data_IF_665060765208
#
_entry.id   IF_665060765208
#
_cell.length_a   1.000
_cell.length_b   1.000
_cell.length_c   1.000
_cell.angle_alpha   90.00
_cell.angle_beta   90.00
_cell.angle_gamma   90.00
#
_symmetry.space_group_name_H-M   'P 1'
#
loop_
_entity.id
_entity.type
_entity.pdbx_description
1 polymer ?
#
# COMPACT_ATOMS: atom_id res chain seq x y z
N UNK A 1 -3.72 -3.60 23.55
CA UNK A 1 -4.75 -3.34 22.38
C UNK A 1 -4.44 -1.72 21.78
N UNK A 2 -4.74 -1.93 21.08
CA UNK A 2 -3.77 -0.45 20.69
C UNK A 2 -4.97 0.33 20.62
N UNK A 3 -6.24 0.21 21.13
CA UNK A 3 -7.20 1.13 21.56
C UNK A 3 -7.71 1.55 19.76
N UNK A 4 -7.51 0.78 19.21
CA UNK A 4 -8.80 1.09 17.89
C UNK A 4 -9.73 0.59 17.40
N UNK A 5 -10.84 1.39 17.29
CA UNK A 5 -12.20 1.06 17.30
C UNK A 5 -12.84 0.66 15.56
N UNK A 6 -13.28 -0.60 15.72
CA UNK A 6 -13.94 -0.70 14.71
C UNK A 6 -15.66 -0.48 14.51
N UNK A 7 -15.29 0.55 13.20
CA UNK A 7 -17.12 1.61 13.13
C UNK A 7 -17.92 0.86 12.35
N UNK A 8 -17.50 0.47 11.04
CA UNK A 8 -18.49 -0.27 10.47
C UNK A 8 -17.61 -0.72 8.78
N UNK A 9 -17.91 -1.98 8.31
CA UNK A 9 -17.72 -2.37 6.74
C UNK A 9 -18.42 -2.39 6.15
N UNK A 10 -17.82 -2.22 4.21
CA UNK A 10 -18.43 -2.30 3.22
C UNK A 10 -17.61 -3.57 2.36
N UNK A 11 -18.75 -4.38 1.81
CA UNK A 11 -18.26 -4.97 0.85
C UNK A 11 -18.37 -4.75 -0.66
N UNK A 12 -17.60 -4.93 -1.57
CA UNK A 12 -16.69 -4.04 -2.50
C UNK A 12 -16.24 -5.12 -3.24
N UNK A 13 -15.56 -5.01 -4.05
CA UNK A 13 -14.48 -5.08 -5.50
C UNK A 13 -12.99 -4.70 -5.28
N UNK A 14 -12.03 -5.23 -5.06
CA UNK A 14 -10.63 -4.41 -5.58
C UNK A 14 -10.35 -5.15 -6.95
N UNK A 15 -9.39 -3.76 -7.63
CA UNK A 15 -8.61 -4.25 -8.89
C UNK A 15 -7.90 -5.89 -8.59
N UNK A 16 -8.08 -6.52 -9.02
CA UNK A 16 -6.89 -7.52 -8.98
C UNK A 16 -6.22 -8.18 -10.52
N UNK A 17 -4.81 -8.20 -10.59
CA UNK A 17 -3.66 -8.82 -11.15
C UNK A 17 -4.18 -9.10 -12.26
N UNK A 18 -3.44 -8.39 -13.45
CA UNK A 18 -2.57 -8.57 -15.07
C UNK A 18 -1.27 -8.16 -15.04
N UNK A 19 -0.58 -9.33 -16.06
CA UNK A 19 0.92 -8.66 -15.87
C UNK A 19 0.59 -7.31 -16.53
N UNK A 20 1.85 -6.53 -16.06
CA UNK A 20 1.77 -5.10 -16.71
C UNK A 20 0.46 -4.31 -16.75
N UNK A 21 -0.53 -4.56 -15.72
CA UNK A 21 -1.87 -4.05 -15.82
C UNK A 21 -2.79 -4.44 -17.40
N UNK A 22 -2.51 -5.35 -17.75
CA UNK A 22 -3.47 -6.28 -18.90
C UNK A 22 -4.23 -6.69 -19.00
N UNK A 23 -5.39 -6.07 -18.69
CA UNK A 23 -6.91 -7.17 -18.01
C UNK A 23 -6.76 -7.24 -16.97
N UNK A 24 -7.35 -5.97 -16.50
CA UNK A 24 -7.25 -6.49 -14.88
C UNK A 24 -8.70 -6.66 -14.16
N UNK A 25 -7.98 -7.71 -13.49
CA UNK A 25 -9.74 -8.81 -13.11
C UNK A 25 -10.26 -7.84 -11.89
N UNK A 26 -11.64 -8.09 -11.44
CA UNK A 26 -11.68 -7.99 -10.03
C UNK A 26 -12.13 -8.72 -8.95
N UNK A 27 -11.61 -8.49 -8.34
CA UNK A 27 -11.93 -9.90 -7.04
C UNK A 27 -12.62 -9.22 -6.12
N UNK A 28 -13.27 -9.87 -4.83
CA UNK A 28 -14.30 -9.59 -4.22
C UNK A 28 -13.32 -9.20 -2.64
N UNK A 29 -14.11 -8.29 -1.94
CA UNK A 29 -13.18 -8.02 -0.73
C UNK A 29 -14.14 -7.25 0.12
N UNK A 30 -13.62 -6.46 1.58
CA UNK A 30 -14.34 -6.18 2.22
C UNK A 30 -13.35 -4.81 2.87
N UNK A 31 -14.07 -3.55 3.00
CA UNK A 31 -13.15 -2.28 3.39
C UNK A 31 -13.61 -2.45 4.88
N UNK A 32 -12.94 -2.26 5.91
CA UNK A 32 -12.96 -2.31 7.03
C UNK A 32 -12.80 -0.93 7.15
N UNK A 33 -13.52 -0.18 8.55
CA UNK A 33 -13.48 1.60 9.00
C UNK A 33 -12.95 1.23 10.61
N UNK A 34 -11.54 1.66 11.02
CA UNK A 34 -11.35 1.67 11.89
C UNK A 34 -11.16 3.25 12.43
N UNK A 35 -10.86 3.25 13.92
CA UNK A 35 -10.63 4.68 14.50
C UNK A 35 -9.42 5.70 13.74
N UNK A 36 -9.80 6.91 14.12
CA UNK A 36 -8.48 7.33 13.76
C UNK A 36 -7.88 7.56 12.08
N UNK A 37 -8.92 7.92 11.43
CA UNK A 37 -8.35 7.27 10.18
C UNK A 37 -7.90 6.54 9.46
N UNK A 38 -7.78 5.30 10.22
CA UNK A 38 -7.45 3.93 9.44
C UNK A 38 -8.56 3.13 8.86
N UNK A 39 -8.19 2.33 7.84
CA UNK A 39 -8.89 1.23 7.17
C UNK A 39 -8.06 -0.08 6.79
N UNK A 40 -8.71 -0.87 6.62
CA UNK A 40 -8.16 -2.21 6.05
C UNK A 40 -9.14 -3.06 5.00
N UNK A 41 -8.25 -3.31 4.05
CA UNK A 41 -9.21 -3.75 3.06
C UNK A 41 -8.64 -5.69 2.75
N UNK A 42 -9.87 -6.40 3.37
CA UNK A 42 -9.73 -7.95 3.01
C UNK A 42 -10.06 -8.53 2.09
N UNK A 43 -9.41 -9.14 1.32
CA UNK A 43 -9.43 -9.77 -0.29
C UNK A 43 -10.10 -11.02 0.39
N UNK A 44 -11.07 -11.72 -0.06
CA UNK A 44 -11.98 -12.55 0.30
C UNK A 44 -11.14 -13.97 0.46
N UNK A 45 -10.19 -14.09 -1.55
CA UNK A 45 -9.97 -14.97 -1.41
C UNK A 45 -8.57 -16.02 -0.90
N UNK A 46 -7.47 -14.45 -0.88
CA UNK A 46 -6.24 -14.55 -0.65
C UNK A 46 -6.28 -14.58 0.94
N UNK A 47 -7.16 -13.51 1.55
CA UNK A 47 -7.39 -13.07 3.03
C UNK A 47 -6.22 -11.98 3.32
N UNK A 48 -5.74 -11.57 2.32
CA UNK A 48 -4.48 -10.38 2.20
C UNK A 48 -5.44 -9.26 2.54
N UNK A 49 -4.21 -8.10 3.60
CA UNK A 49 -4.87 -7.25 4.60
C UNK A 49 -4.17 -6.31 4.12
N UNK A 50 -4.76 -4.95 3.10
CA UNK A 50 -4.30 -3.98 2.55
C UNK A 50 -4.56 -2.91 4.19
N UNK A 51 -3.47 -2.34 4.63
CA UNK A 51 -4.14 -1.05 5.72
C UNK A 51 -3.94 -0.03 5.03
N UNK A 52 -4.60 0.87 4.89
CA UNK A 52 -5.02 2.24 4.19
C UNK A 52 -4.62 3.67 5.67
N UNK A 53 -4.56 4.55 5.31
CA UNK A 53 -4.50 5.45 6.15
C UNK A 53 -4.65 6.88 5.95
N UNK A 54 -5.97 7.64 5.72
CA UNK A 54 -5.74 8.91 5.26
C UNK A 54 -4.47 9.65 5.73
N UNK A 55 -4.10 10.12 4.99
CA UNK A 55 -3.02 11.36 4.62
C UNK A 55 -4.04 12.73 4.85
N UNK A 56 -3.28 13.58 5.59
CA UNK A 56 -3.70 15.03 5.04
C UNK A 56 -2.82 15.31 4.56
N UNK A 57 -3.03 15.66 3.22
CA UNK A 57 -1.88 16.44 1.69
C UNK A 57 -1.98 17.90 2.02
N UNK A 58 -2.90 19.01 2.78
CA UNK A 58 -2.63 19.96 2.94
C UNK A 58 -1.27 20.26 4.12
N UNK A 59 -1.36 19.47 4.83
CA UNK A 59 -0.37 19.24 6.03
C UNK A 59 0.77 18.81 5.77
N UNK A 60 0.82 17.97 4.20
CA UNK A 60 2.13 17.33 4.02
C UNK A 60 2.38 18.27 3.03
N UNK A 61 2.19 18.82 2.43
CA UNK A 61 2.34 20.08 1.27
C UNK A 61 2.79 21.12 2.11
N UNK A 62 1.93 21.75 3.16
CA UNK A 62 3.04 22.79 4.34
C UNK A 62 4.12 22.61 5.03
N UNK A 63 4.55 21.52 5.07
CA UNK A 63 5.80 21.02 5.44
C UNK A 63 6.77 20.34 4.90
N UNK A 64 6.71 21.16 3.50
CA UNK A 64 7.64 20.73 2.67
C UNK A 64 8.06 19.05 2.50
N UNK A 65 7.58 18.52 2.44
CA UNK A 65 7.39 16.74 2.01
C UNK A 65 6.74 16.59 0.82
N UNK A 66 6.80 17.58 -0.07
CA UNK A 66 6.47 17.60 -0.99
C UNK A 66 7.34 16.31 -2.32
N UNK A 67 8.23 15.30 -1.89
CA UNK A 67 9.06 14.40 -2.81
C UNK A 67 8.34 13.13 -2.11
N UNK A 68 7.98 13.13 -0.60
CA UNK A 68 8.11 11.56 -0.19
C UNK A 68 6.73 11.57 1.05
N UNK A 69 5.43 11.00 0.98
CA UNK A 69 4.89 10.35 2.04
C UNK A 69 5.62 9.35 2.83
N UNK A 70 6.04 9.46 4.38
CA UNK A 70 6.57 8.34 5.11
C UNK A 70 5.53 7.08 5.02
N UNK A 71 5.99 5.74 5.12
CA UNK A 71 4.98 4.63 4.98
C UNK A 71 4.62 4.34 6.38
N UNK A 72 3.49 3.97 6.47
CA UNK A 72 3.14 3.85 7.76
C UNK A 72 3.81 3.17 8.33
N UNK A 73 4.11 2.46 9.49
CA UNK A 73 5.06 1.94 10.15
C UNK A 73 4.33 0.32 10.17
N UNK A 74 5.05 -0.26 10.26
CA UNK A 74 4.27 -1.58 10.19
C UNK A 74 3.84 -1.58 10.72
N UNK A 75 2.22 -2.07 10.85
CA UNK A 75 1.87 -2.38 12.55
C UNK A 75 1.94 -3.66 13.10
N UNK A 76 1.61 -4.47 14.38
CA UNK A 76 1.67 -5.59 14.94
C UNK A 76 0.81 -6.24 14.33
N UNK A 77 0.14 -6.35 13.11
CA UNK A 77 -1.48 -7.05 12.96
C UNK A 77 -1.16 -7.92 11.13
N UNK A 78 -0.65 -9.49 12.15
CA UNK A 78 -0.38 -10.45 10.94
C UNK A 78 0.68 -11.04 10.94
N UNK A 79 1.26 -11.81 10.94
CA UNK A 79 2.23 -12.64 9.70
C UNK A 79 2.47 -12.18 8.36
N UNK A 80 3.00 -11.74 7.85
CA UNK A 80 3.05 -11.72 5.97
C UNK A 80 3.58 -12.33 5.64
N UNK A 81 3.95 -13.32 4.53
CA UNK A 81 4.88 -14.21 3.70
C UNK A 81 5.81 -12.84 3.03
N UNK A 82 6.87 -12.29 3.04
CA UNK A 82 7.53 -11.51 2.62
C UNK A 82 7.79 -11.65 1.02
N UNK A 83 6.95 -10.90 0.03
CA UNK A 83 7.35 -10.73 -1.09
C UNK A 83 8.06 -9.79 -1.41
N UNK A 84 9.13 -9.44 -1.34
CA UNK A 84 9.60 -8.43 -1.98
C UNK A 84 9.99 -8.14 -3.41
N UNK A 85 8.44 -7.00 -3.96
CA UNK A 85 8.46 -6.51 -5.41
C UNK A 85 9.50 -4.96 -5.00
N UNK A 86 10.78 -5.86 -6.21
CA UNK A 86 11.59 -4.20 -6.92
C UNK A 86 11.12 -3.76 -7.73
N UNK A 87 10.68 -2.41 -8.05
CA UNK A 87 10.39 -1.43 -9.05
C UNK A 87 11.27 -1.50 -9.87
N UNK A 88 11.14 -1.96 -11.00
CA UNK A 88 11.92 -2.30 -12.25
C UNK A 88 12.38 -1.32 -13.01
N UNK A 89 11.83 -0.12 -12.55
CA UNK A 89 12.20 1.09 -13.32
C UNK A 89 13.52 2.34 -12.17
N UNK A 90 13.34 1.30 -10.90
CA UNK A 90 14.56 2.10 -9.82
C UNK A 90 15.98 1.41 -10.53
N UNK A 91 15.78 -0.15 -11.06
CA UNK A 91 17.33 -0.54 -11.73
C UNK A 91 17.57 0.29 -12.28
N UNK A 92 17.14 1.32 -13.27
CA UNK A 92 17.86 1.94 -14.63
C UNK A 92 18.54 2.40 -13.43
N UNK A 93 18.96 3.14 -12.31
CA UNK A 93 19.53 4.37 -12.20
C UNK A 93 20.86 3.86 -11.75
N UNK A 94 21.23 2.71 -11.30
CA UNK A 94 22.43 2.25 -11.00
C UNK A 94 23.29 1.51 -11.95
N UNK A 95 22.34 1.54 -12.81
CA UNK A 95 23.39 0.75 -14.02
C UNK A 95 23.89 1.99 -15.34
N UNK A 96 23.68 2.97 -15.44
CA UNK A 96 24.15 4.57 -15.47
C UNK A 96 25.40 4.89 -15.31
N UNK A 97 25.85 4.78 -13.73
CA UNK A 97 27.14 5.22 -13.35
C UNK A 97 28.39 4.77 -13.43
N UNK A 98 28.45 3.06 -14.35
CA UNK A 98 29.15 2.25 -14.03
C UNK A 98 30.36 2.36 -15.85
N UNK A 99 29.60 2.99 -16.63
CA UNK A 99 30.89 3.05 -17.78
C UNK A 99 31.05 4.20 -18.22
N UNK A 100 32.26 5.02 -17.01
CA UNK A 100 32.99 5.87 -17.65
C UNK A 100 34.68 5.46 -16.80
N UNK A 101 35.62 4.90 -17.04
CA UNK A 101 37.05 4.68 -17.42
C UNK A 101 37.33 3.51 -17.72
N UNK A 102 38.01 3.36 -18.59
CA UNK A 102 39.69 3.44 -19.36
C UNK A 102 39.23 3.21 -20.91
#
# INVERSE_FOLDING_TARGET
MDGRDFKHSYTGTGISDGYGFRYPGSKPGSLYVISDDHFAFVWHETLDVFTLKRVNLEEILKKGLGTCVPPLPPTNNFTYMGKSYTNVFTESLLYSSSSDSE
#
